data_IF_395409192285
#
_entry.id   IF_395409192285
#
_cell.length_a   1.000
_cell.length_b   1.000
_cell.length_c   1.000
_cell.angle_alpha   90.00
_cell.angle_beta   90.00
_cell.angle_gamma   90.00
#
_symmetry.space_group_name_H-M   'P 1'
#
loop_
_entity.id
_entity.type
_entity.pdbx_description
1 polymer ?
#
# COMPACT_ATOMS: atom_id res chain seq x y z
N UNK A 1 68.48 28.03 -14.97
CA UNK A 1 68.51 28.02 -16.34
C UNK A 1 66.89 27.56 -16.91
N UNK A 2 66.31 28.01 -17.29
CA UNK A 2 64.96 28.58 -18.07
C UNK A 2 64.32 26.96 -18.46
N UNK A 3 62.79 27.22 -18.79
CA UNK A 3 62.39 28.02 -18.52
C UNK A 3 60.86 26.95 -18.56
N UNK A 4 59.65 27.70 -17.96
CA UNK A 4 58.21 27.81 -18.52
C UNK A 4 57.32 26.61 -19.14
N UNK A 5 56.14 27.19 -18.54
CA UNK A 5 54.66 27.16 -19.02
C UNK A 5 54.12 26.29 -20.29
N UNK A 6 53.18 25.95 -19.86
CA UNK A 6 52.21 25.57 -20.36
C UNK A 6 50.65 25.18 -20.36
N UNK A 7 50.31 26.38 -20.15
CA UNK A 7 48.68 26.55 -19.77
C UNK A 7 47.70 25.68 -20.69
N UNK A 8 46.93 25.07 -20.18
CA UNK A 8 45.64 24.22 -20.76
C UNK A 8 44.20 24.36 -20.32
N UNK A 9 44.09 25.78 -20.40
CA UNK A 9 42.47 25.41 -19.61
C UNK A 9 41.40 24.35 -20.68
N UNK A 10 41.02 23.66 -20.72
CA UNK A 10 39.74 23.06 -21.00
C UNK A 10 38.61 23.48 -20.08
N UNK A 11 37.80 23.92 -20.54
CA UNK A 11 36.29 24.08 -20.04
C UNK A 11 35.83 22.90 -20.26
N UNK A 12 35.27 22.41 -18.89
CA UNK A 12 34.53 21.26 -18.22
C UNK A 12 33.23 21.86 -18.22
N UNK A 13 32.35 22.10 -19.32
CA UNK A 13 31.71 22.11 -19.83
C UNK A 13 30.27 20.58 -20.07
N UNK A 14 29.96 20.16 -19.38
CA UNK A 14 29.74 18.34 -19.76
C UNK A 14 29.12 17.43 -18.01
N UNK A 15 29.32 18.22 -17.03
CA UNK A 15 28.53 17.24 -16.11
C UNK A 15 27.12 17.95 -15.31
N UNK A 16 26.66 18.40 -16.24
CA UNK A 16 24.93 18.66 -15.50
C UNK A 16 24.10 17.63 -15.84
N UNK A 17 23.66 17.23 -16.53
CA UNK A 17 22.92 16.09 -17.40
C UNK A 17 22.98 14.89 -16.55
N UNK A 18 24.15 14.14 -16.02
CA UNK A 18 24.74 13.25 -15.25
C UNK A 18 24.13 12.73 -13.99
N UNK A 19 24.02 14.25 -13.57
CA UNK A 19 23.17 14.32 -11.78
C UNK A 19 22.32 14.35 -11.90
N UNK A 20 20.90 14.75 -13.13
CA UNK A 20 19.91 14.49 -13.01
C UNK A 20 18.91 13.58 -13.39
N UNK A 21 19.45 12.60 -13.83
CA UNK A 21 19.20 11.24 -14.43
C UNK A 21 19.93 10.16 -13.41
N UNK A 22 20.97 10.67 -12.14
CA UNK A 22 21.36 9.64 -11.39
C UNK A 22 19.99 9.75 -9.87
N UNK A 23 19.22 10.88 -10.32
CA UNK A 23 18.11 11.21 -8.75
C UNK A 23 16.90 10.86 -9.31
N UNK A 24 16.59 9.66 -10.15
CA UNK A 24 15.93 9.09 -11.18
C UNK A 24 15.72 8.10 -10.66
N UNK A 25 17.14 7.45 -10.49
CA UNK A 25 17.19 6.05 -10.60
C UNK A 25 16.75 5.59 -9.04
N UNK A 26 16.71 6.99 -8.11
CA UNK A 26 16.79 6.35 -6.12
C UNK A 26 15.08 6.52 -6.11
N UNK A 27 14.06 5.53 -6.55
CA UNK A 27 13.07 5.89 -6.85
C UNK A 27 12.97 4.64 -5.37
N UNK A 28 12.25 5.26 -3.85
CA UNK A 28 12.78 3.75 -2.77
C UNK A 28 12.03 2.55 -3.28
N UNK A 29 12.82 1.46 -2.82
CA UNK A 29 12.01 0.07 -3.40
C UNK A 29 10.34 -0.20 -2.80
N UNK A 30 10.66 0.37 -1.19
CA UNK A 30 8.95 0.41 -1.44
C UNK A 30 8.22 0.79 -1.73
N UNK A 31 8.32 2.19 -2.49
CA UNK A 31 7.43 3.02 -3.20
C UNK A 31 7.22 2.32 -4.47
N UNK A 32 8.03 1.46 -5.27
CA UNK A 32 7.96 0.55 -6.08
C UNK A 32 6.39 -0.37 -5.78
N UNK A 33 6.84 -1.03 -4.78
CA UNK A 33 6.25 -2.27 -3.99
C UNK A 33 4.34 -1.47 -3.45
N UNK A 34 4.21 -0.35 -3.18
CA UNK A 34 3.36 0.19 -2.46
C UNK A 34 2.69 0.90 -3.92
N UNK A 35 3.54 1.30 -5.24
CA UNK A 35 2.57 1.20 -6.32
C UNK A 35 1.96 0.38 -6.84
N UNK A 36 2.41 -0.57 -7.02
CA UNK A 36 2.24 -2.01 -7.29
C UNK A 36 0.81 -2.20 -6.48
N UNK A 37 1.10 -2.12 -5.53
CA UNK A 37 -0.15 -2.78 -4.77
C UNK A 37 -1.25 -1.97 -4.58
N UNK A 38 -0.97 -0.61 -4.71
CA UNK A 38 -2.45 0.44 -5.33
C UNK A 38 -3.20 0.09 -6.29
N UNK A 39 -2.26 -0.30 -7.48
CA UNK A 39 -2.89 -0.59 -8.24
C UNK A 39 -3.47 -2.24 -8.87
N UNK A 40 -2.99 -3.00 -7.81
CA UNK A 40 -4.07 -4.56 -7.89
C UNK A 40 -5.07 -3.82 -7.11
N UNK A 41 -4.99 -3.24 -5.53
CA UNK A 41 -6.16 -3.20 -4.57
C UNK A 41 -7.19 -1.83 -5.63
N UNK A 42 -7.04 -1.56 -6.91
CA UNK A 42 -7.81 -0.64 -7.46
C UNK A 42 -8.22 -2.06 -8.46
N UNK A 43 -7.86 -2.76 -9.10
CA UNK A 43 -8.41 -3.87 -9.64
C UNK A 43 -9.14 -4.89 -9.23
N UNK A 44 -8.70 -4.87 -8.02
CA UNK A 44 -9.83 -5.82 -6.80
C UNK A 44 -10.73 -5.37 -6.53
N UNK A 45 -10.68 -3.77 -5.99
CA UNK A 45 -12.34 -3.17 -5.98
C UNK A 45 -13.47 -3.34 -7.26
N UNK A 46 -12.56 -3.10 -8.06
CA UNK A 46 -13.24 -3.14 -9.78
C UNK A 46 -14.10 -4.56 -10.10
N UNK A 47 -13.16 -5.52 -9.65
CA UNK A 47 -13.85 -6.69 -10.10
C UNK A 47 -14.48 -7.47 -8.64
N UNK A 48 -14.56 -7.49 -7.42
CA UNK A 48 -15.11 -7.27 -6.37
C UNK A 48 -16.71 -6.65 -6.51
N UNK A 49 -16.63 -5.35 -7.02
CA UNK A 49 -18.13 -4.55 -7.43
C UNK A 49 -18.72 -5.50 -8.31
N UNK A 50 -18.28 -6.21 -9.61
CA UNK A 50 -18.60 -6.50 -10.52
C UNK A 50 -19.18 -8.10 -10.20
N UNK A 51 -18.40 -9.01 -9.69
CA UNK A 51 -18.19 -9.96 -8.89
C UNK A 51 -19.74 -10.27 -7.59
N UNK A 52 -19.69 -9.32 -6.59
CA UNK A 52 -20.81 -9.34 -5.54
C UNK A 52 -22.39 -8.84 -6.28
N UNK A 53 -22.39 -8.61 -7.55
CA UNK A 53 -23.81 -8.32 -8.35
C UNK A 53 -24.68 -9.59 -8.25
N UNK A 54 -25.55 -9.82 -7.54
CA UNK A 54 -26.49 -11.09 -7.36
C UNK A 54 -25.95 -12.45 -6.87
N UNK A 55 -25.00 -11.78 -6.10
CA UNK A 55 -24.25 -13.09 -5.40
C UNK A 55 -24.51 -12.57 -3.57
N UNK A 56 -24.45 -13.33 -2.68
CA UNK A 56 -24.51 -12.61 -1.58
C UNK A 56 -23.03 -12.30 -0.86
N UNK A 57 -23.11 -11.40 -0.22
CA UNK A 57 -21.70 -10.81 0.14
C UNK A 57 -20.68 -11.47 0.67
N UNK A 58 -21.19 -12.14 1.80
CA UNK A 58 -20.52 -13.32 2.63
C UNK A 58 -19.78 -14.27 1.65
N UNK A 59 -20.60 -14.58 0.65
CA UNK A 59 -20.51 -16.02 -0.33
C UNK A 59 -19.26 -15.21 -1.16
N UNK A 60 -19.11 -14.17 -1.91
CA UNK A 60 -18.66 -13.57 -2.34
C UNK A 60 -17.05 -13.77 -1.95
N UNK A 61 -17.20 -13.07 -0.82
CA UNK A 61 -15.83 -12.62 0.17
C UNK A 61 -15.13 -14.28 0.43
N UNK A 62 -16.19 -15.11 0.75
CA UNK A 62 -15.75 -16.66 0.81
C UNK A 62 -15.00 -17.11 -0.23
N UNK A 63 -15.63 -17.41 -1.32
CA UNK A 63 -14.82 -17.67 -2.84
C UNK A 63 -13.88 -16.98 -2.95
N UNK A 64 -13.41 -15.76 -2.97
CA UNK A 64 -12.54 -14.71 -2.91
C UNK A 64 -11.37 -15.22 -1.93
N UNK A 65 -11.33 -15.18 -0.76
CA UNK A 65 -10.65 -16.03 0.22
C UNK A 65 -9.97 -17.16 0.07
N UNK A 66 -10.75 -18.02 0.06
CA UNK A 66 -10.33 -19.95 -1.30
C UNK A 66 -9.23 -19.70 -2.01
N UNK A 67 -9.73 -18.88 -2.98
CA UNK A 67 -8.61 -18.30 -3.81
C UNK A 67 -7.36 -17.77 -4.13
N UNK A 68 -7.58 -16.70 -2.82
CA UNK A 68 -6.25 -16.31 -2.46
C UNK A 68 -5.64 -17.42 -1.66
N UNK A 69 -6.07 -17.55 -1.31
CA UNK A 69 -5.59 -18.58 -0.14
C UNK A 69 -4.85 -20.21 -1.24
N UNK A 70 -5.44 -20.56 -2.05
CA UNK A 70 -5.08 -21.58 -3.19
C UNK A 70 -3.83 -21.06 -3.79
N UNK A 71 -3.72 -19.76 -4.39
CA UNK A 71 -2.78 -19.05 -4.88
C UNK A 71 -1.50 -19.04 -4.06
N UNK A 72 -1.25 -17.91 -2.59
CA UNK A 72 -0.47 -17.85 -2.21
C UNK A 72 -0.19 -19.14 -0.91
N UNK A 73 -0.38 -20.09 -0.50
CA UNK A 73 0.11 -21.42 0.12
C UNK A 73 0.69 -22.19 -1.10
N UNK A 74 0.49 -22.37 -2.02
CA UNK A 74 1.78 -23.33 -3.18
C UNK A 74 2.64 -22.48 -3.58
N UNK A 75 2.70 -20.65 -3.67
CA UNK A 75 3.49 -19.81 -3.66
C UNK A 75 4.87 -19.86 -2.57
N UNK A 76 4.22 -19.90 -1.52
CA UNK A 76 5.34 -20.26 -0.40
C UNK A 76 5.76 -21.63 -0.22
N UNK A 77 5.31 -22.85 -0.66
CA UNK A 77 5.83 -24.20 -0.71
C UNK A 77 6.72 -24.17 -1.54
N UNK A 78 6.41 -23.71 -3.21
CA UNK A 78 7.63 -23.77 -4.36
C UNK A 78 8.52 -22.90 -4.28
N UNK A 79 8.29 -21.57 -3.45
CA UNK A 79 9.56 -20.55 -3.10
C UNK A 79 10.85 -21.52 -1.68
N UNK A 80 10.06 -22.15 -1.45
CA UNK A 80 11.12 -23.01 -0.30
C UNK A 80 10.95 -22.65 1.37
N UNK A 81 9.55 -21.46 1.08
CA UNK A 81 10.02 -20.47 2.56
C UNK A 81 8.89 -20.80 3.01
N UNK A 82 8.50 -22.13 2.92
CA UNK A 82 7.35 -23.10 4.12
C UNK A 82 8.08 -23.41 5.63
N UNK A 83 7.87 -22.44 6.27
CA UNK A 83 8.06 -22.91 7.68
C UNK A 83 6.74 -23.47 8.61
N UNK A 84 7.28 -24.64 9.65
CA UNK A 84 6.17 -24.78 10.34
C UNK A 84 5.72 -23.68 11.48
N UNK A 85 4.46 -23.00 11.22
CA UNK A 85 3.71 -21.87 11.65
C UNK A 85 3.52 -22.09 13.17
N UNK A 86 3.43 -22.94 13.50
CA UNK A 86 3.59 -23.69 14.93
C UNK A 86 5.13 -23.39 15.55
N UNK A 87 5.61 -23.11 15.07
CA UNK A 87 6.91 -23.13 15.61
C UNK A 87 7.23 -21.20 15.82
N UNK A 88 6.71 -20.49 15.45
CA UNK A 88 6.96 -19.49 15.28
C UNK A 88 6.61 -18.71 17.14
N UNK A 89 7.32 -17.96 17.22
CA UNK A 89 6.91 -17.54 18.76
C UNK A 89 5.33 -16.93 19.19
N UNK A 90 5.18 -17.51 19.98
CA UNK A 90 4.14 -16.78 20.13
C UNK A 90 3.10 -15.78 20.28
N UNK A 91 3.81 -14.80 20.57
CA UNK A 91 3.53 -13.42 19.87
C UNK A 91 3.30 -13.06 18.79
N UNK A 92 4.04 -13.59 17.38
CA UNK A 92 3.94 -13.30 16.60
C UNK A 92 2.99 -13.88 16.25
N UNK A 93 2.32 -15.12 16.24
CA UNK A 93 1.26 -15.82 16.32
C UNK A 93 0.16 -15.00 16.91
N UNK A 94 0.03 -14.98 17.69
CA UNK A 94 -1.11 -14.08 17.88
C UNK A 94 -1.31 -12.79 17.66
N UNK A 95 -0.27 -11.98 17.01
CA UNK A 95 -0.07 -10.87 16.08
C UNK A 95 -0.90 -11.31 14.49
N UNK A 96 -0.70 -12.18 14.20
CA UNK A 96 -0.94 -12.43 12.60
C UNK A 96 -2.22 -13.04 12.94
N UNK A 97 -2.59 -13.60 13.84
CA UNK A 97 -4.12 -14.03 14.17
C UNK A 97 -5.04 -12.55 14.24
N UNK A 98 -4.97 -11.64 14.77
CA UNK A 98 -5.26 -10.68 15.37
C UNK A 98 -5.55 -9.89 14.19
N UNK A 99 -4.38 -9.79 12.84
CA UNK A 99 -4.44 -9.14 11.97
C UNK A 99 -4.77 -9.44 11.25
N UNK A 100 -5.21 -10.81 11.24
CA UNK A 100 -6.12 -12.13 9.86
C UNK A 100 -7.54 -11.70 10.66
N UNK A 101 -8.03 -11.83 11.80
CA UNK A 101 -9.20 -11.41 12.09
C UNK A 101 -9.44 -9.95 11.83
N UNK A 102 -8.63 -9.16 11.53
CA UNK A 102 -9.46 -7.50 11.71
C UNK A 102 -9.48 -7.31 10.14
N UNK A 103 -8.37 -8.11 9.20
CA UNK A 103 -8.71 -7.88 7.68
C UNK A 103 -9.88 -8.65 7.31
N UNK A 104 -10.01 -9.85 7.74
CA UNK A 104 -11.54 -11.04 7.41
C UNK A 104 -12.51 -9.78 7.89
N UNK A 105 -12.62 -9.02 8.75
CA UNK A 105 -14.00 -8.12 9.11
C UNK A 105 -14.14 -6.91 8.18
N UNK A 106 -12.66 -6.80 7.97
CA UNK A 106 -12.93 -5.19 7.04
C UNK A 106 -13.18 -5.78 5.61
N UNK A 107 -12.68 -6.77 5.35
CA UNK A 107 -13.34 -6.98 3.93
C UNK A 107 -14.91 -7.44 4.20
N UNK A 108 -15.52 -8.51 4.98
CA UNK A 108 -16.83 -8.39 4.84
C UNK A 108 -17.70 -7.12 5.15
N UNK A 109 -17.61 -5.87 5.51
CA UNK A 109 -17.80 -4.95 5.73
C UNK A 109 -17.69 -4.16 4.35
N UNK A 110 -16.35 -4.35 3.88
CA UNK A 110 -16.36 -3.84 2.34
C UNK A 110 -17.48 -4.15 1.47
N UNK A 111 -17.58 -5.64 1.37
CA UNK A 111 -18.04 -6.34 0.31
C UNK A 111 -19.88 -6.13 0.64
N UNK A 112 -20.37 -5.58 1.91
CA UNK A 112 -21.33 -5.60 1.75
C UNK A 112 -21.87 -3.96 1.60
N UNK A 113 -20.78 -3.05 1.83
CA UNK A 113 -20.66 -1.68 1.40
C UNK A 113 -20.66 -1.93 -0.10
N UNK A 114 -19.90 -2.47 -0.75
CA UNK A 114 -20.15 -2.77 -2.88
C UNK A 114 -21.18 -3.08 -2.94
N UNK A 115 -22.11 -3.90 -2.46
CA UNK A 115 -23.58 -4.50 -2.75
C UNK A 115 -24.32 -3.37 -2.91
N UNK A 116 -24.29 -2.07 -1.57
CA UNK A 116 -25.36 -1.38 -1.70
C UNK A 116 -25.43 0.20 -1.75
N UNK A 117 -23.48 0.06 -2.51
CA UNK A 117 -23.12 1.90 -2.45
C UNK A 117 -22.59 1.72 -3.83
N UNK A 118 -22.08 2.86 -4.26
CA UNK A 118 -21.30 2.77 -5.35
C UNK A 118 -20.16 2.52 -5.04
N UNK A 119 -19.14 1.86 -6.27
CA UNK A 119 -17.71 1.32 -6.14
C UNK A 119 -16.76 2.92 -5.38
N UNK A 120 -17.05 4.04 -6.37
CA UNK A 120 -15.81 5.02 -5.97
C UNK A 120 -15.81 5.76 -4.41
N UNK A 121 -17.68 5.59 -4.19
CA UNK A 121 -17.60 6.70 -2.79
C UNK A 121 -17.09 5.27 -1.72
N UNK A 122 -17.84 4.16 -1.91
CA UNK A 122 -16.69 3.14 -0.82
C UNK A 122 -15.28 3.15 -0.28
N UNK A 123 -15.13 3.26 -1.66
CA UNK A 123 -13.58 3.12 -2.20
C UNK A 123 -12.66 4.26 -1.61
N UNK A 124 -12.86 5.51 -1.65
CA UNK A 124 -12.88 5.93 -1.20
C UNK A 124 -12.98 6.73 0.64
N UNK A 125 -14.38 6.32 1.04
CA UNK A 125 -14.37 5.81 2.92
C UNK A 125 -13.67 5.11 3.29
N UNK A 126 -13.60 4.32 2.84
CA UNK A 126 -12.42 2.98 2.79
C UNK A 126 -11.01 3.98 3.43
N UNK A 127 -10.61 4.61 2.53
CA UNK A 127 -8.80 5.16 2.53
C UNK A 127 -9.19 6.46 4.01
N UNK A 128 -10.38 6.16 5.09
CA UNK A 128 -10.61 6.85 6.22
C UNK A 128 -9.54 6.18 7.29
N UNK A 129 -9.09 4.74 6.38
CA UNK A 129 -8.77 4.08 7.27
C UNK A 129 -6.78 4.30 7.59
N UNK A 130 -6.36 5.05 6.15
CA UNK A 130 -4.70 5.70 6.02
C UNK A 130 -5.02 7.01 7.25
N UNK A 131 -5.90 7.82 7.75
CA UNK A 131 -6.10 8.25 8.65
C UNK A 131 -5.59 7.44 10.63
N UNK A 132 -6.49 6.53 10.33
CA UNK A 132 -6.94 5.69 11.72
C UNK A 132 -5.32 4.76 12.10
N UNK A 133 -5.06 4.39 11.05
CA UNK A 133 -3.43 3.74 10.88
C UNK A 133 -2.47 4.79 11.38
N UNK A 134 -2.18 6.01 11.11
CA UNK A 134 -1.31 6.92 11.69
C UNK A 134 -1.74 7.65 13.15
N UNK A 135 -2.47 7.29 13.19
CA UNK A 135 -2.88 7.62 14.64
C UNK A 135 -2.39 6.45 15.72
N UNK A 136 -2.81 5.30 15.03
CA UNK A 136 -2.03 4.13 15.59
C UNK A 136 -0.82 3.90 15.92
N UNK A 137 -0.28 4.26 14.79
CA UNK A 137 1.44 4.36 14.70
C UNK A 137 1.81 5.28 15.74
N UNK A 138 1.44 6.24 15.59
CA UNK A 138 1.87 7.55 16.68
C UNK A 138 1.35 6.90 17.81
N UNK A 139 0.61 6.15 18.14
CA UNK A 139 0.53 5.75 19.72
C UNK A 139 0.96 4.44 20.63
N UNK A 140 0.86 3.08 19.35
CA UNK A 140 0.85 1.96 19.37
C UNK A 140 2.34 1.63 19.30
N UNK A 141 3.36 2.28 18.38
CA UNK A 141 4.51 2.54 17.81
C UNK A 141 5.48 3.29 17.88
N UNK A 142 5.04 4.52 18.46
CA UNK A 142 5.83 5.64 18.79
C UNK A 142 6.16 6.40 17.40
N UNK A 143 5.79 6.07 16.34
CA UNK A 143 6.43 6.78 15.55
C UNK A 143 5.66 8.55 15.30
N UNK A 144 6.79 9.36 15.36
CA UNK A 144 6.76 10.97 15.19
C UNK A 144 5.98 11.14 13.91
N UNK A 145 5.26 11.33 13.06
CA UNK A 145 4.97 11.90 11.66
C UNK A 145 5.46 13.09 11.45
N UNK A 146 5.77 13.72 10.10
CA UNK A 146 6.70 15.05 10.37
C UNK A 146 5.67 16.10 9.84
N UNK A 147 5.22 17.24 9.85
CA UNK A 147 4.35 18.25 9.70
C UNK A 147 3.74 18.37 7.89
N UNK A 148 4.86 17.49 7.23
CA UNK A 148 4.40 17.45 6.55
C UNK A 148 3.70 16.29 5.59
N UNK A 149 3.83 15.14 6.53
CA UNK A 149 3.30 13.82 6.80
C UNK A 149 1.88 14.28 7.14
N UNK A 150 1.44 15.58 8.23
CA UNK A 150 0.56 15.83 8.92
C UNK A 150 -0.56 16.09 7.87
N UNK A 151 0.03 17.23 7.38
CA UNK A 151 -0.81 17.91 6.06
C UNK A 151 -0.87 17.35 5.12
N UNK A 152 -0.39 16.15 4.38
CA UNK A 152 -0.81 15.07 3.61
C UNK A 152 -2.04 14.58 4.15
N UNK A 153 -1.97 13.74 4.99
CA UNK A 153 -2.96 13.05 5.43
C UNK A 153 -4.10 13.78 5.70
N UNK A 154 -4.57 15.15 5.98
CA UNK A 154 -5.06 16.32 6.41
C UNK A 154 -6.13 16.42 5.11
N UNK A 155 -5.00 16.42 4.06
CA UNK A 155 -5.68 16.51 2.58
C UNK A 155 -6.49 15.08 1.91
N UNK A 156 -6.14 14.14 2.57
CA UNK A 156 -6.61 13.10 1.80
C UNK A 156 -8.03 12.85 2.87
N UNK A 157 -8.26 13.01 4.29
CA UNK A 157 -9.22 13.12 5.19
C UNK A 157 -10.41 14.01 4.30
N UNK A 158 -9.85 14.91 4.55
CA UNK A 158 -10.33 16.07 4.00
C UNK A 158 -11.19 16.19 2.38
N UNK A 159 -10.36 15.22 1.85
CA UNK A 159 -11.03 14.90 0.06
C UNK A 159 -12.08 13.70 0.59
N UNK A 160 -11.89 12.69 1.73
CA UNK A 160 -12.72 11.98 1.74
C UNK A 160 -14.22 12.59 2.03
N UNK A 161 -14.30 13.17 3.10
CA UNK A 161 -15.47 14.30 3.83
C UNK A 161 -16.11 14.46 2.27
N UNK A 162 -15.20 15.22 1.43
CA UNK A 162 -16.06 16.05 0.10
C UNK A 162 -16.81 15.12 -0.33
N UNK A 163 -15.94 14.16 -0.85
CA UNK A 163 -16.98 13.36 -1.49
C UNK A 163 -17.99 12.07 -1.12
N UNK A 164 -17.57 11.92 0.54
CA UNK A 164 -18.55 11.15 1.18
C UNK A 164 -20.11 11.97 1.44
N UNK A 165 -19.71 12.89 1.44
CA UNK A 165 -20.75 14.16 1.39
C UNK A 165 -22.16 14.78 0.14
N UNK A 166 -21.18 14.44 -0.86
CA UNK A 166 -21.98 14.95 -1.89
C UNK A 166 -23.41 14.26 -1.50
N UNK A 167 -24.19 14.54 -2.02
CA UNK A 167 -25.62 14.21 -2.47
C UNK A 167 -26.08 13.94 -3.37
#
# INVERSE_FOLDING_TARGET
MLARAGNGSSVGSGCSGNREWRSMQNVPQWLVWAGLSACFAALTALFAKVGVKGVDSDLAMAIRTLVVAAVILPLVVVTGKWSNPLLLPGRTQLFLVLSALATGASWLFYFRALQSGELAKVAVVDKFSVGLVIVLAYLLLGERPTLREWSGIGLVLAGVIVLATKK
#
